data_IF_426794277256
#
_entry.id   IF_426794277256
#
_cell.length_a   1.000
_cell.length_b   1.000
_cell.length_c   1.000
_cell.angle_alpha   90.00
_cell.angle_beta   90.00
_cell.angle_gamma   90.00
#
_symmetry.space_group_name_H-M   'P 1'
#
loop_
_entity.id
_entity.type
_entity.pdbx_description
1 polymer ?
#
# COMPACT_ATOMS: atom_id res chain seq x y z
N UNK A 1 -19.41 -1.10 -4.59
CA UNK A 1 -19.32 -0.60 -3.01
C UNK A 1 -20.34 -0.99 -2.63
N UNK A 2 -20.65 -1.36 -1.41
CA UNK A 2 -21.97 -1.81 -0.25
C UNK A 2 -22.62 -0.25 -0.25
N UNK A 3 -22.42 1.00 0.00
CA UNK A 3 -23.39 1.83 -0.47
C UNK A 3 -23.49 2.19 -1.61
N UNK A 4 -23.15 1.39 -3.07
CA UNK A 4 -23.72 2.12 -4.01
C UNK A 4 -22.17 2.81 -4.91
N UNK A 5 -22.48 3.07 -6.39
CA UNK A 5 -21.01 3.58 -7.11
C UNK A 5 -19.88 2.32 -7.24
N UNK A 6 -19.25 2.99 -8.02
CA UNK A 6 -17.61 2.42 -8.78
C UNK A 6 -16.65 3.22 -7.99
N UNK A 7 -15.86 2.24 -7.63
CA UNK A 7 -14.30 2.75 -7.40
C UNK A 7 -13.28 2.50 -8.68
N UNK A 8 -12.94 3.16 -9.32
CA UNK A 8 -11.52 3.03 -9.83
C UNK A 8 -10.51 3.14 -9.09
N UNK A 9 -9.86 1.65 -9.38
CA UNK A 9 -8.50 1.48 -8.59
C UNK A 9 -7.44 2.61 -8.05
N UNK A 10 -6.94 2.43 -6.79
CA UNK A 10 -6.49 3.50 -6.63
C UNK A 10 -4.85 3.26 -6.98
N UNK A 11 -4.31 4.67 -6.94
CA UNK A 11 -2.63 4.92 -6.87
C UNK A 11 -1.98 4.49 -5.72
N UNK A 12 -1.09 3.72 -6.12
CA UNK A 12 0.29 3.43 -4.89
C UNK A 12 1.31 4.35 -4.52
N UNK A 13 0.85 5.31 -3.38
CA UNK A 13 1.73 6.84 -3.34
C UNK A 13 2.23 5.99 -2.18
N UNK A 14 3.55 6.97 -1.73
CA UNK A 14 4.29 6.86 -0.58
C UNK A 14 3.56 7.45 0.91
N UNK A 15 2.98 6.89 1.91
CA UNK A 15 2.19 7.99 3.09
C UNK A 15 3.53 8.31 4.03
N UNK A 16 3.45 9.51 4.15
CA UNK A 16 4.71 10.27 5.10
C UNK A 16 4.09 9.89 6.59
N UNK A 17 2.90 9.27 7.14
CA UNK A 17 2.80 8.79 8.22
C UNK A 17 2.18 7.15 8.12
N UNK A 18 2.66 6.58 9.04
CA UNK A 18 2.14 4.91 9.16
C UNK A 18 0.84 5.02 9.06
N UNK A 19 -0.25 5.68 9.39
CA UNK A 19 -1.31 5.71 9.55
C UNK A 19 -2.17 7.19 8.93
N UNK A 20 -1.62 7.42 7.87
CA UNK A 20 -1.48 8.77 6.96
C UNK A 20 -2.39 8.77 6.01
N UNK A 21 -4.04 9.29 5.89
CA UNK A 21 -4.71 8.95 5.06
C UNK A 21 -4.62 10.35 4.31
N UNK A 22 -4.31 11.38 4.46
CA UNK A 22 -3.98 12.16 3.48
C UNK A 22 -2.61 13.21 3.14
N UNK A 23 -2.30 13.66 1.73
CA UNK A 23 -0.99 13.97 1.57
C UNK A 23 -0.60 14.97 2.87
N UNK A 24 -1.38 15.56 3.86
CA UNK A 24 -1.04 16.39 4.75
C UNK A 24 -1.09 15.82 5.97
N UNK A 25 -1.01 14.55 6.39
CA UNK A 25 -0.26 13.93 7.44
C UNK A 25 1.11 13.37 7.12
N UNK A 26 1.78 14.33 8.45
CA UNK A 26 3.37 14.00 8.23
C UNK A 26 3.78 13.28 9.57
N UNK A 27 4.40 12.84 9.86
CA UNK A 27 5.22 11.99 11.09
C UNK A 27 6.81 12.06 10.54
N UNK A 28 7.06 13.28 11.60
CA UNK A 28 9.19 13.13 11.46
C UNK A 28 9.51 11.44 11.75
N UNK A 29 9.24 11.24 12.89
CA UNK A 29 9.75 9.84 13.03
C UNK A 29 9.56 9.13 12.18
N UNK A 30 8.11 8.79 11.47
CA UNK A 30 7.95 7.67 10.82
C UNK A 30 8.86 8.16 9.11
N UNK A 31 8.81 9.03 8.85
CA UNK A 31 9.72 9.73 7.85
C UNK A 31 11.10 9.48 8.29
N UNK A 32 11.63 9.42 9.10
CA UNK A 32 13.30 9.39 9.61
C UNK A 32 13.49 7.85 9.44
N UNK A 33 12.45 7.57 10.34
CA UNK A 33 12.35 5.76 9.72
C UNK A 33 12.58 5.36 8.63
N UNK A 34 12.07 5.72 7.69
CA UNK A 34 11.82 5.26 6.24
C UNK A 34 13.04 5.66 5.59
N UNK A 35 13.70 7.09 5.85
CA UNK A 35 14.90 7.36 4.74
C UNK A 35 16.11 6.91 5.69
N UNK A 36 15.74 6.44 6.56
CA UNK A 36 17.21 5.93 7.22
C UNK A 36 17.62 4.05 6.94
N UNK A 37 16.18 3.51 6.14
CA UNK A 37 16.17 2.35 5.90
C UNK A 37 16.54 2.33 4.13
N UNK A 38 17.78 1.32 4.71
CA UNK A 38 18.82 1.12 3.41
C UNK A 38 17.70 0.30 2.13
N UNK A 39 16.69 -0.60 2.48
CA UNK A 39 16.07 -1.29 1.54
C UNK A 39 14.99 -0.13 1.08
N UNK A 40 14.61 0.71 1.60
CA UNK A 40 13.97 2.00 1.29
C UNK A 40 14.66 2.76 -0.32
N UNK A 41 15.68 3.20 0.26
CA UNK A 41 16.98 3.56 -1.19
C UNK A 41 17.35 2.33 -2.28
N UNK A 42 16.97 1.47 -1.97
CA UNK A 42 17.08 0.44 -3.29
C UNK A 42 15.88 0.61 -3.77
N UNK A 43 14.45 0.15 -3.39
CA UNK A 43 13.18 0.01 -3.77
C UNK A 43 13.28 1.60 -4.57
N UNK A 44 13.64 3.14 -4.31
CA UNK A 44 13.64 4.00 -4.94
C UNK A 44 14.58 3.85 -6.15
N UNK A 45 15.64 3.16 -6.01
CA UNK A 45 16.07 3.14 -7.75
C UNK A 45 15.62 1.87 -8.54
N UNK A 46 15.02 0.82 -8.05
CA UNK A 46 14.00 0.14 -8.57
C UNK A 46 13.02 0.70 -9.22
N UNK A 47 11.67 1.26 -8.48
CA UNK A 47 10.57 1.73 -8.75
C UNK A 47 10.52 3.14 -8.77
N UNK A 48 11.55 4.20 -8.39
CA UNK A 48 10.83 5.52 -8.03
C UNK A 48 10.66 5.92 -9.38
N UNK A 49 10.62 5.90 -10.68
CA UNK A 49 10.28 6.54 -11.69
C UNK A 49 8.62 5.95 -11.59
N UNK A 50 8.11 4.55 -11.15
CA UNK A 50 6.99 4.65 -11.51
C UNK A 50 6.08 5.05 -10.36
N UNK A 51 7.11 4.92 -9.35
CA UNK A 51 6.26 5.94 -7.76
C UNK A 51 6.22 7.80 -8.14
N UNK A 52 7.32 8.18 -8.86
CA UNK A 52 6.98 9.59 -9.33
C UNK A 52 5.65 9.33 -10.07
N UNK A 53 5.53 8.63 -11.37
CA UNK A 53 4.35 8.74 -11.67
C UNK A 53 2.78 8.36 -10.95
N UNK A 54 3.20 7.53 -10.12
CA UNK A 54 1.87 6.91 -9.75
C UNK A 54 1.32 8.29 -8.44
N UNK A 55 2.49 9.04 -7.84
CA UNK A 55 1.81 10.31 -7.61
C UNK A 55 1.55 11.73 -8.17
N UNK A 56 2.11 11.90 -9.56
CA UNK A 56 1.44 12.50 -10.46
C UNK A 56 -0.14 12.62 -10.87
N UNK A 57 -0.14 10.96 -11.01
CA UNK A 57 -1.55 10.39 -11.09
C UNK A 57 -2.63 10.92 -9.86
N UNK A 58 -2.06 10.84 -9.20
CA UNK A 58 -2.25 10.82 -7.70
C UNK A 58 -2.94 12.01 -7.50
N UNK A 59 -2.32 13.18 -7.93
CA UNK A 59 -2.63 14.53 -7.57
C UNK A 59 -3.10 15.48 -9.29
N UNK A 60 -3.43 14.53 -10.32
CA UNK A 60 -3.72 15.46 -11.54
C UNK A 60 -4.61 14.36 -11.97
N UNK A 61 -6.19 14.63 -11.56
CA UNK A 61 -7.99 14.30 -12.37
C UNK A 61 -7.62 13.76 -13.94
N UNK A 62 -6.88 14.67 -14.03
CA UNK A 62 -6.81 14.65 -15.86
C UNK A 62 -5.83 13.61 -16.10
N UNK A 63 -4.98 13.25 -15.63
CA UNK A 63 -3.76 12.03 -15.20
C UNK A 63 -4.25 10.30 -14.98
N UNK A 64 -5.35 10.58 -14.50
CA UNK A 64 -6.07 9.75 -13.89
C UNK A 64 -6.81 9.24 -14.72
N UNK A 65 -8.17 10.03 -14.73
CA UNK A 65 -8.97 9.94 -15.85
C UNK A 65 -7.84 9.43 -17.60
N UNK A 66 -7.39 10.06 -18.03
CA UNK A 66 -6.50 9.35 -19.29
C UNK A 66 -6.27 7.79 -18.85
N UNK A 67 -5.49 7.43 -17.97
CA UNK A 67 -4.97 6.24 -17.27
C UNK A 67 -6.43 5.61 -17.14
N UNK A 68 -7.94 5.65 -16.64
CA UNK A 68 -8.95 5.01 -16.94
C UNK A 68 -9.35 4.67 -18.50
N UNK A 69 -9.22 5.54 -19.09
CA UNK A 69 -9.61 5.73 -20.32
C UNK A 69 -8.99 4.29 -21.41
N UNK A 70 -7.76 4.06 -20.87
CA UNK A 70 -7.37 2.70 -21.38
C UNK A 70 -8.32 1.78 -21.25
N UNK A 71 -8.66 1.48 -20.77
CA UNK A 71 -9.85 0.31 -19.55
C UNK A 71 -10.76 0.66 -20.56
N UNK A 72 -11.86 2.16 -20.42
CA UNK A 72 -13.17 2.30 -20.23
C UNK A 72 -13.15 3.20 -20.88
N UNK A 73 -12.91 3.58 -22.29
CA UNK A 73 -12.56 4.59 -22.95
C UNK A 73 -13.78 6.15 -22.60
N UNK A 74 -14.81 5.33 -22.34
CA UNK A 74 -16.26 6.64 -22.55
C UNK A 74 -15.68 7.29 -20.79
N UNK A 75 -15.39 7.07 -20.28
CA UNK A 75 -14.88 7.77 -18.61
C UNK A 75 -14.65 8.78 -19.00
N UNK A 76 -15.31 9.97 -18.32
CA UNK A 76 -14.73 11.62 -18.28
C UNK A 76 -14.62 11.88 -17.13
N UNK A 77 -13.88 12.78 -16.78
CA UNK A 77 -13.23 13.68 -15.63
C UNK A 77 -14.19 14.44 -14.66
N UNK A 78 -15.33 14.54 -15.59
CA UNK A 78 -16.78 14.91 -14.65
C UNK A 78 -17.54 14.01 -14.06
N UNK A 79 -17.34 12.73 -14.43
CA UNK A 79 -17.80 11.43 -14.05
C UNK A 79 -17.25 10.93 -12.90
N UNK A 80 -15.77 11.06 -12.31
CA UNK A 80 -15.02 11.01 -10.97
C UNK A 80 -15.36 12.06 -10.12
N UNK A 81 -14.92 11.27 -8.96
CA UNK A 81 -15.57 12.14 -7.55
C UNK A 81 -14.20 11.64 -6.71
N UNK A 82 -13.54 12.47 -6.35
CA UNK A 82 -12.82 12.00 -5.29
C UNK A 82 -13.16 11.12 -3.88
N UNK A 83 -12.54 9.77 -4.15
CA UNK A 83 -12.64 9.18 -3.06
C UNK A 83 -11.79 8.74 -1.92
N UNK A 84 -12.45 8.28 -1.03
CA UNK A 84 -11.40 7.78 0.59
C UNK A 84 -10.05 7.13 0.05
N UNK A 85 -9.35 6.87 0.85
CA UNK A 85 -7.81 6.44 0.96
C UNK A 85 -7.68 5.25 1.68
N UNK A 86 -6.67 4.38 1.61
CA UNK A 86 -6.21 3.40 2.76
C UNK A 86 -4.78 3.40 2.63
N UNK A 87 -4.60 3.28 3.89
CA UNK A 87 -3.33 2.95 4.26
C UNK A 87 -2.56 1.05 3.90
N UNK A 88 -1.65 1.28 3.16
CA UNK A 88 -1.25 -0.66 2.82
C UNK A 88 -0.10 -0.17 3.78
N UNK A 89 0.07 -1.14 4.47
CA UNK A 89 1.57 -1.57 4.88
C UNK A 89 2.20 -2.43 4.28
N UNK A 90 3.43 -1.89 3.48
CA UNK A 90 4.44 -2.67 3.08
C UNK A 90 5.58 -2.93 3.61
N UNK A 91 5.60 -3.93 3.62
CA UNK A 91 7.34 -4.03 4.43
C UNK A 91 8.28 -4.57 2.97
N UNK A 92 9.37 -4.16 3.66
CA UNK A 92 10.75 -4.34 2.48
C UNK A 92 12.36 -5.09 3.50
N UNK A 93 12.57 -5.39 2.80
CA UNK A 93 14.22 -5.92 3.22
C UNK A 93 15.27 -5.12 3.12
N UNK A 94 16.24 -5.45 3.87
CA UNK A 94 17.77 -4.86 3.18
C UNK A 94 18.08 -4.62 2.13
N UNK A 95 17.61 -5.55 1.45
CA UNK A 95 18.05 -5.61 -0.34
C UNK A 95 16.93 -4.78 -0.84
N UNK A 96 15.78 -4.67 -0.52
CA UNK A 96 14.46 -3.80 -1.15
C UNK A 96 13.85 -4.55 -2.17
N UNK A 97 13.83 -6.07 -1.60
CA UNK A 97 13.37 -6.32 -2.11
C UNK A 97 11.32 -6.73 -1.07
N UNK A 98 10.31 -6.53 -1.99
CA UNK A 98 8.96 -6.17 -0.95
C UNK A 98 8.66 -7.42 -0.57
N UNK A 99 8.37 -7.55 0.69
CA UNK A 99 7.88 -8.62 1.65
C UNK A 99 6.27 -8.60 1.04
N UNK A 100 5.97 -9.82 0.40
CA UNK A 100 4.73 -9.99 -0.04
C UNK A 100 3.99 -10.96 0.79
N UNK A 101 4.71 -11.99 1.64
CA UNK A 101 4.18 -12.72 2.90
C UNK A 101 3.98 -12.45 3.94
N UNK A 102 3.08 -13.46 4.63
CA UNK A 102 3.31 -13.41 6.51
C UNK A 102 5.06 -13.76 6.74
N UNK A 103 5.44 -12.65 7.20
CA UNK A 103 6.70 -12.92 8.06
C UNK A 103 6.73 -13.16 9.37
N UNK A 104 6.54 -14.41 10.09
CA UNK A 104 6.06 -15.37 11.21
C UNK A 104 7.45 -15.38 11.80
N UNK A 105 7.87 -14.98 13.37
CA UNK A 105 9.32 -15.24 13.74
C UNK A 105 8.76 -15.80 15.02
N UNK A 106 9.14 -17.35 15.22
CA UNK A 106 9.22 -18.29 16.39
C UNK A 106 10.47 -17.72 17.62
N UNK A 107 9.94 -18.03 18.51
CA UNK A 107 10.41 -17.46 20.04
C UNK A 107 9.74 -18.51 21.45
N UNK A 108 10.57 -19.18 21.28
CA UNK A 108 10.34 -20.52 22.36
C UNK A 108 8.51 -20.64 22.60
N UNK A 109 7.78 -19.97 23.07
CA UNK A 109 6.55 -19.80 23.36
C UNK A 109 5.72 -18.96 22.21
N UNK A 110 6.43 -18.22 22.20
CA UNK A 110 5.30 -16.86 21.29
C UNK A 110 5.79 -17.02 19.84
N UNK A 111 4.54 -16.73 19.27
CA UNK A 111 4.47 -16.82 17.91
C UNK A 111 4.44 -15.04 17.10
N UNK A 112 5.38 -14.26 16.56
CA UNK A 112 5.21 -13.15 16.10
C UNK A 112 4.86 -12.83 14.58
N UNK A 113 3.89 -11.89 14.64
CA UNK A 113 3.48 -12.04 12.89
C UNK A 113 3.97 -10.60 13.07
N UNK A 114 4.91 -10.83 12.41
CA UNK A 114 5.48 -9.26 11.85
C UNK A 114 5.13 -8.51 10.64
N UNK A 115 4.70 -9.43 9.84
CA UNK A 115 3.94 -8.75 8.40
C UNK A 115 2.71 -9.90 7.97
N UNK A 116 1.65 -9.24 7.98
CA UNK A 116 0.08 -9.86 7.65
C UNK A 116 0.02 -9.01 6.42
N UNK A 117 0.26 -9.32 4.62
CA UNK A 117 -0.21 -8.45 4.02
C UNK A 117 -1.76 -8.71 3.45
N UNK A 118 -2.39 -7.87 2.85
CA UNK A 118 -3.81 -7.83 2.36
C UNK A 118 -3.74 -9.27 1.39
N UNK A 119 -4.68 -9.77 1.22
CA UNK A 119 -6.08 -10.09 2.10
C UNK A 119 -6.03 -10.43 3.22
N UNK A 120 -5.30 -10.42 4.48
CA UNK A 120 -5.61 -10.85 5.90
C UNK A 120 -6.70 -10.28 6.35
N UNK A 121 -7.48 -9.16 6.52
CA UNK A 121 -8.23 -9.64 7.40
C UNK A 121 -9.87 -10.50 6.55
N UNK A 122 -9.85 -10.28 5.42
CA UNK A 122 -10.80 -11.68 4.99
C UNK A 122 -10.15 -12.95 4.99
N UNK A 123 -8.86 -13.18 4.90
CA UNK A 123 -8.50 -14.48 5.11
C UNK A 123 -8.19 -14.98 6.37
N UNK A 124 -8.45 -14.12 7.79
CA UNK A 124 -8.20 -14.39 9.05
C UNK A 124 -8.24 -15.89 9.58
N UNK A 125 -9.54 -16.55 9.10
CA UNK A 125 -9.54 -18.03 9.73
C UNK A 125 -8.81 -18.95 8.96
N UNK A 126 -8.25 -18.98 7.71
CA UNK A 126 -6.90 -19.47 7.33
C UNK A 126 -6.04 -19.24 8.14
N UNK A 127 -5.72 -17.87 8.08
CA UNK A 127 -4.50 -17.73 8.60
C UNK A 127 -4.50 -17.91 10.30
N UNK A 128 -5.42 -17.75 10.80
CA UNK A 128 -5.20 -18.05 12.42
C UNK A 128 -5.20 -19.91 12.18
N UNK A 129 -5.46 -20.50 11.49
CA UNK A 129 -5.48 -22.38 11.37
C UNK A 129 -4.35 -22.29 11.25
N UNK A 130 -3.24 -21.62 10.15
CA UNK A 130 -1.79 -21.74 9.51
C UNK A 130 -0.78 -21.70 10.50
N UNK A 131 -1.46 -20.36 11.61
CA UNK A 131 -0.32 -19.99 13.03
C UNK A 131 -1.06 -21.39 14.39
N UNK A 132 -1.87 -21.54 14.12
CA UNK A 132 -2.00 -22.63 15.18
C UNK A 132 -1.36 -24.07 14.85
N UNK A 133 -1.07 -23.85 13.31
CA UNK A 133 -0.67 -25.17 13.09
C UNK A 133 0.84 -25.48 13.46
N UNK A 134 1.81 -24.17 13.54
CA UNK A 134 3.09 -23.87 13.96
C UNK A 134 3.03 -23.65 15.55
N UNK A 135 2.38 -24.09 16.13
CA UNK A 135 2.39 -24.30 17.76
C UNK A 135 2.15 -25.51 18.34
#
# INVERSE_FOLDING_TARGET
MIGGGVEAGPNAVLAFKREGYKFSDLNIRDIGETLTWPGFWKIVGKYGKTGMMEMYRSLSKASFTRSLQKLIPEVQEKDLIAGGSGVRAQACDRDGNLIDDFNLRHEANLIHVRNAPSPAATSCLSIGKLISEKI
#
